data_IF_317325174331
#
_entry.id   IF_317325174331
#
_cell.length_a   1.000
_cell.length_b   1.000
_cell.length_c   1.000
_cell.angle_alpha   90.00
_cell.angle_beta   90.00
_cell.angle_gamma   90.00
#
_symmetry.space_group_name_H-M   'P 1'
#
loop_
_entity.id
_entity.type
_entity.pdbx_description
1 polymer ?
#
# COMPACT_ATOMS: atom_id res chain seq x y z
N UNK A 1 -45.85 23.11 -48.85
CA UNK A 1 -45.90 22.54 -47.72
C UNK A 1 -44.98 21.43 -47.52
N UNK A 2 -43.69 21.77 -47.37
CA UNK A 2 -42.52 20.73 -46.80
C UNK A 2 -41.91 20.85 -45.88
N UNK A 3 -41.96 22.45 -45.03
CA UNK A 3 -40.60 22.71 -44.29
C UNK A 3 -41.47 22.69 -42.86
N UNK A 4 -42.04 22.22 -42.44
CA UNK A 4 -43.03 21.75 -41.51
C UNK A 4 -42.14 20.64 -40.47
N UNK A 5 -41.72 20.05 -41.41
CA UNK A 5 -40.73 18.44 -40.45
C UNK A 5 -39.70 18.43 -40.68
N UNK A 6 -38.66 19.33 -40.92
CA UNK A 6 -37.44 19.58 -40.74
C UNK A 6 -36.97 20.10 -39.59
N UNK A 7 -37.64 20.89 -39.00
CA UNK A 7 -37.57 21.58 -37.46
C UNK A 7 -37.57 20.35 -36.37
N UNK A 8 -38.64 19.06 -36.66
CA UNK A 8 -38.92 18.31 -35.21
C UNK A 8 -37.32 17.17 -35.40
N UNK A 9 -36.86 17.14 -36.35
CA UNK A 9 -35.53 16.19 -36.08
C UNK A 9 -34.40 16.65 -35.98
N UNK A 10 -34.61 18.19 -35.43
CA UNK A 10 -32.92 18.49 -35.04
C UNK A 10 -33.38 18.77 -33.24
N UNK A 11 -34.24 18.78 -32.73
CA UNK A 11 -34.73 18.80 -31.28
C UNK A 11 -34.43 17.28 -30.25
N UNK A 12 -34.31 15.87 -30.88
CA UNK A 12 -34.17 14.62 -30.39
C UNK A 12 -32.31 14.65 -30.42
N UNK A 13 -31.40 15.67 -30.81
CA UNK A 13 -30.29 15.25 -30.98
C UNK A 13 -29.79 15.76 -29.18
N UNK A 14 -30.05 16.34 -28.03
CA UNK A 14 -29.23 17.24 -27.24
C UNK A 14 -29.92 16.67 -26.05
N UNK A 15 -30.15 15.10 -26.00
CA UNK A 15 -30.47 14.84 -24.36
C UNK A 15 -29.44 13.67 -24.22
N UNK A 16 -28.37 13.64 -24.57
CA UNK A 16 -27.54 12.62 -24.18
C UNK A 16 -26.64 13.79 -22.68
N UNK A 17 -27.57 13.95 -21.94
CA UNK A 17 -26.71 13.98 -20.74
C UNK A 17 -26.00 13.29 -20.34
N UNK A 18 -24.21 13.52 -20.84
CA UNK A 18 -23.22 12.49 -20.25
C UNK A 18 -22.78 12.65 -18.45
N UNK A 19 -23.70 11.92 -17.67
CA UNK A 19 -23.68 12.19 -16.20
C UNK A 19 -21.64 11.08 -16.20
N UNK A 20 -20.75 12.03 -15.94
CA UNK A 20 -19.47 11.39 -16.01
C UNK A 20 -19.73 11.35 -14.77
N UNK A 21 -19.80 10.41 -14.18
CA UNK A 21 -19.69 9.91 -12.83
C UNK A 21 -18.33 10.37 -12.29
N UNK A 22 -18.44 11.17 -11.06
CA UNK A 22 -17.30 11.05 -10.37
C UNK A 22 -17.13 10.20 -9.56
N UNK A 23 -16.37 9.00 -10.32
CA UNK A 23 -15.86 8.31 -9.34
C UNK A 23 -15.01 8.95 -7.69
N UNK A 24 -15.57 8.98 -7.25
CA UNK A 24 -14.98 9.67 -5.94
C UNK A 24 -14.35 8.81 -5.89
N UNK A 25 -12.88 9.46 -5.36
CA UNK A 25 -11.64 8.64 -5.59
C UNK A 25 -11.52 8.06 -4.04
N UNK A 26 -12.04 6.63 -3.63
CA UNK A 26 -11.99 6.98 -2.05
C UNK A 26 -10.71 6.74 -1.63
N UNK A 27 -10.14 7.46 -0.77
CA UNK A 27 -8.93 7.48 0.20
C UNK A 27 -8.20 6.06 -0.07
N UNK A 28 -7.11 6.03 -0.20
CA UNK A 28 -6.48 4.50 -0.21
C UNK A 28 -6.17 4.48 1.08
N UNK A 29 -6.63 2.86 1.24
CA UNK A 29 -6.46 2.85 2.78
C UNK A 29 -5.24 1.33 2.67
N UNK A 30 -4.52 1.45 3.64
CA UNK A 30 -3.54 0.28 4.14
C UNK A 30 -4.82 -1.05 4.34
N UNK A 31 -4.21 -2.46 3.40
CA UNK A 31 -4.66 -3.73 3.62
C UNK A 31 -4.79 -4.03 4.83
N UNK A 32 -4.76 -5.33 5.01
CA UNK A 32 -4.86 -6.08 5.90
C UNK A 32 -4.27 -7.50 5.56
N UNK A 33 -3.25 -7.90 5.28
CA UNK A 33 -1.67 -7.21 6.26
C UNK A 33 -1.91 -6.18 5.49
N UNK A 34 -0.94 -5.24 5.84
CA UNK A 34 -0.24 -4.00 5.88
C UNK A 34 0.61 -4.26 4.55
N UNK A 35 1.64 -5.17 4.30
CA UNK A 35 2.28 -5.64 3.99
C UNK A 35 2.38 -7.11 4.05
N UNK A 36 2.85 -7.96 2.33
CA UNK A 36 3.01 -9.20 2.94
C UNK A 36 4.84 -9.69 3.15
N UNK A 37 4.10 -10.94 4.13
CA UNK A 37 5.14 -11.96 4.63
C UNK A 37 4.48 -12.17 6.24
N UNK A 38 5.23 -13.14 6.72
CA UNK A 38 5.13 -13.21 8.21
C UNK A 38 5.81 -13.06 8.92
N UNK A 39 5.50 -11.75 10.18
CA UNK A 39 6.17 -11.10 10.76
C UNK A 39 5.25 -11.20 12.25
N UNK A 40 5.61 -11.14 13.31
CA UNK A 40 4.98 -10.47 14.64
C UNK A 40 5.91 -9.71 15.59
N UNK A 41 5.25 -9.17 16.25
CA UNK A 41 5.57 -8.43 17.30
C UNK A 41 6.27 -7.19 16.92
N UNK A 42 5.66 -6.55 16.06
CA UNK A 42 6.27 -5.25 15.14
C UNK A 42 7.00 -4.29 16.81
N UNK A 43 8.24 -3.53 15.98
CA UNK A 43 8.19 -2.30 16.78
C UNK A 43 7.98 -1.15 15.99
N UNK A 44 7.14 -0.09 16.11
CA UNK A 44 7.29 1.19 15.56
C UNK A 44 7.64 2.36 15.34
N UNK A 45 8.20 2.90 15.19
CA UNK A 45 8.89 4.56 15.23
C UNK A 45 8.70 5.34 14.30
N UNK A 46 8.89 6.66 14.17
CA UNK A 46 8.66 7.71 13.42
C UNK A 46 9.99 8.53 13.06
N UNK A 47 10.87 8.53 12.06
CA UNK A 47 11.90 9.12 11.53
C UNK A 47 11.85 10.09 10.37
N UNK A 48 11.78 11.53 10.85
CA UNK A 48 11.20 12.52 10.43
C UNK A 48 9.66 12.82 9.52
N UNK A 49 9.63 12.18 8.67
CA UNK A 49 8.40 12.77 7.77
C UNK A 49 8.15 11.18 7.76
N UNK A 50 8.86 9.70 8.27
CA UNK A 50 8.65 8.95 8.13
C UNK A 50 8.15 7.91 8.89
N UNK A 51 6.82 6.94 8.71
CA UNK A 51 6.90 5.84 9.63
C UNK A 51 7.66 4.54 9.25
N UNK A 52 7.99 3.98 10.22
CA UNK A 52 9.19 2.72 10.55
C UNK A 52 8.52 1.70 11.60
N UNK A 53 8.67 0.57 10.43
CA UNK A 53 8.23 -0.64 11.29
C UNK A 53 9.70 -2.29 11.29
N UNK A 54 9.98 -2.62 12.72
CA UNK A 54 10.78 -3.25 12.60
C UNK A 54 9.91 -4.77 13.00
N UNK A 55 9.66 -5.34 12.31
CA UNK A 55 8.81 -6.59 13.14
C UNK A 55 10.06 -7.95 13.17
N UNK A 56 9.63 -9.13 13.67
CA UNK A 56 10.25 -10.08 13.90
C UNK A 56 9.25 -10.62 12.77
N UNK A 57 10.81 -11.74 11.99
CA UNK A 57 10.55 -12.21 10.78
C UNK A 57 10.05 -13.91 11.58
N UNK A 58 8.86 -14.46 10.89
CA UNK A 58 8.15 -15.60 11.62
C UNK A 58 8.65 -16.22 11.06
N UNK A 59 9.76 -17.36 11.70
CA UNK A 59 9.97 -18.88 10.84
C UNK A 59 10.25 -19.66 12.46
N UNK A 60 11.08 -20.99 12.05
CA UNK A 60 11.87 -21.80 12.98
C UNK A 60 12.74 -20.85 13.52
N UNK A 61 13.06 -21.31 15.29
CA UNK A 61 13.68 -20.05 15.37
C UNK A 61 15.20 -19.87 15.24
N UNK A 62 15.38 -21.44 14.36
CA UNK A 62 16.95 -21.31 13.85
C UNK A 62 17.12 -20.44 12.78
N UNK A 63 16.21 -20.27 12.00
CA UNK A 63 16.06 -19.42 10.75
C UNK A 63 15.05 -18.03 11.19
N UNK A 64 15.27 -17.60 12.33
CA UNK A 64 14.81 -16.36 12.76
C UNK A 64 16.37 -15.74 12.58
N UNK A 65 17.43 -15.50 11.35
CA UNK A 65 18.67 -15.12 11.09
C UNK A 65 18.89 -13.79 10.67
N UNK A 66 17.91 -13.04 10.41
CA UNK A 66 17.60 -12.09 9.67
C UNK A 66 16.51 -11.01 10.33
N UNK A 67 16.78 -9.65 10.19
CA UNK A 67 15.42 -8.78 10.70
C UNK A 67 15.33 -7.99 9.30
N UNK A 68 14.47 -7.79 8.31
CA UNK A 68 13.74 -7.05 7.98
C UNK A 68 13.19 -5.57 8.31
N UNK A 69 13.24 -4.49 7.57
CA UNK A 69 12.40 -3.35 8.03
C UNK A 69 11.40 -2.69 7.11
N UNK A 70 10.32 -1.90 7.32
CA UNK A 70 9.24 -1.50 6.21
C UNK A 70 9.32 -0.08 6.78
N UNK A 71 9.35 0.87 5.73
CA UNK A 71 8.92 2.36 6.00
C UNK A 71 7.86 2.84 4.72
N UNK A 72 6.97 4.06 5.29
CA UNK A 72 5.89 4.54 4.73
C UNK A 72 6.30 6.09 5.45
N UNK A 73 5.87 6.87 4.01
CA UNK A 73 5.22 7.80 4.27
C UNK A 73 3.66 8.52 4.61
N UNK A 74 2.97 7.31 4.10
CA UNK A 74 1.03 7.51 4.34
C UNK A 74 0.81 6.47 4.78
N UNK A 75 1.44 5.63 5.67
CA UNK A 75 0.71 4.44 6.10
C UNK A 75 -0.10 3.08 4.88
N UNK A 76 0.31 3.55 3.88
CA UNK A 76 -0.77 3.02 3.04
C UNK A 76 0.32 2.12 2.04
N UNK A 77 1.49 2.62 1.30
CA UNK A 77 2.31 2.17 0.12
C UNK A 77 3.83 2.32 1.54
N UNK A 78 4.08 1.13 1.22
CA UNK A 78 5.21 0.28 1.95
C UNK A 78 6.06 -0.12 1.43
N UNK A 79 7.68 0.12 1.50
CA UNK A 79 9.12 -0.22 0.80
C UNK A 79 9.48 -1.12 2.24
N UNK A 80 9.59 -1.96 1.76
CA UNK A 80 10.34 -3.24 2.39
C UNK A 80 12.12 -2.86 1.88
N UNK A 81 12.89 -3.07 3.23
CA UNK A 81 14.41 -2.99 3.13
C UNK A 81 14.57 -4.16 3.87
N UNK A 82 15.17 -5.42 2.90
CA UNK A 82 15.09 -6.61 3.87
C UNK A 82 16.84 -6.56 3.97
N UNK A 83 16.92 -7.35 5.24
CA UNK A 83 17.99 -8.14 5.97
C UNK A 83 18.56 -6.73 6.36
N UNK A 84 17.55 -5.51 6.78
CA UNK A 84 18.84 -4.61 7.70
C UNK A 84 19.71 -4.73 9.00
N UNK A 85 19.61 -5.90 9.54
CA UNK A 85 20.24 -6.75 10.62
C UNK A 85 20.32 -8.34 10.19
N UNK A 86 21.25 -8.91 10.24
CA UNK A 86 21.40 -10.43 9.45
C UNK A 86 22.75 -10.98 10.06
N UNK A 87 23.08 -12.10 10.37
CA UNK A 87 23.99 -12.79 10.49
C UNK A 87 25.46 -12.56 9.73
N UNK A 88 25.12 -12.30 8.36
CA UNK A 88 25.97 -11.64 7.77
C UNK A 88 26.67 -10.54 7.55
N UNK A 89 25.92 -9.64 8.19
CA UNK A 89 26.69 -8.50 8.47
C UNK A 89 26.63 -7.69 10.54
N UNK A 90 26.64 -9.16 10.78
CA UNK A 90 26.67 -8.99 11.95
C UNK A 90 27.51 -10.12 13.19
N UNK A 91 29.03 -9.83 13.19
CA UNK A 91 29.61 -10.97 13.64
C UNK A 91 29.47 -11.36 14.77
N UNK A 92 28.98 -10.83 15.47
CA UNK A 92 28.98 -11.69 17.21
C UNK A 92 27.49 -12.08 16.97
N UNK A 93 25.97 -12.03 16.24
CA UNK A 93 25.31 -12.52 16.57
C UNK A 93 25.39 -13.99 16.55
N UNK A 94 24.67 -14.69 17.79
CA UNK A 94 25.00 -16.44 18.05
C UNK A 94 23.45 -16.96 17.94
N UNK A 95 21.94 -15.95 17.76
CA UNK A 95 20.86 -16.27 18.24
C UNK A 95 19.60 -15.67 17.28
N UNK A 96 18.38 -16.23 17.22
CA UNK A 96 17.53 -15.31 16.77
C UNK A 96 17.36 -14.11 16.79
N UNK A 97 16.77 -13.25 15.78
CA UNK A 97 17.00 -12.04 15.78
C UNK A 97 15.36 -12.02 16.36
N UNK A 98 14.98 -10.83 17.33
CA UNK A 98 13.26 -10.45 17.34
C UNK A 98 13.50 -8.64 17.88
N UNK A 99 12.29 -8.09 17.37
CA UNK A 99 12.13 -6.80 17.86
C UNK A 99 11.49 -6.75 19.21
#
# INVERSE_FOLDING_TARGET
MKLRHLFLFCVICCSVSISAQNKSKLPKTSGNPIFPGWYADPEGIVFGDEYWIYPTYSAAYDDQIFMDAFSSKDLVNWTKHPKVLSKENISWLRRALWA
#
